data_IF_352522859102
#
_entry.id   IF_352522859102
#
_cell.length_a   1.000
_cell.length_b   1.000
_cell.length_c   1.000
_cell.angle_alpha   90.00
_cell.angle_beta   90.00
_cell.angle_gamma   90.00
#
_symmetry.space_group_name_H-M   'P 1'
#
loop_
_entity.id
_entity.type
_entity.pdbx_description
1 polymer ?
#
# COMPACT_ATOMS: atom_id res chain seq x y z
N UNK A 1 24.86 5.06 1.69
CA UNK A 1 24.18 3.90 0.88
C UNK A 1 23.41 3.71 1.29
N UNK A 2 22.41 2.82 0.61
CA UNK A 2 21.39 2.34 1.15
C UNK A 2 21.38 1.03 1.65
N UNK A 3 20.63 0.57 2.42
CA UNK A 3 20.57 -0.36 2.96
C UNK A 3 19.84 -1.70 2.58
N UNK A 4 18.69 -1.63 1.57
CA UNK A 4 18.35 -2.14 0.59
C UNK A 4 18.93 -3.25 0.47
N UNK A 5 20.24 -3.03 -0.09
CA UNK A 5 21.09 -4.15 -0.80
C UNK A 5 20.93 -5.25 0.27
N UNK A 6 21.36 -5.06 1.90
CA UNK A 6 20.66 -5.86 2.73
C UNK A 6 19.70 -6.58 2.64
N UNK A 7 18.99 -7.18 1.95
CA UNK A 7 17.51 -7.25 1.75
C UNK A 7 18.08 -9.03 0.63
N UNK A 8 19.17 -9.42 0.58
CA UNK A 8 19.06 -11.25 0.37
C UNK A 8 18.42 -11.62 1.43
N UNK A 9 18.47 -11.00 2.61
CA UNK A 9 18.41 -12.11 3.67
C UNK A 9 17.11 -11.76 4.13
N UNK A 10 16.13 -10.74 3.43
CA UNK A 10 15.10 -10.32 3.91
C UNK A 10 13.90 -10.30 2.52
N UNK A 11 13.43 -11.04 2.13
CA UNK A 11 12.20 -11.11 1.12
C UNK A 11 11.24 -9.69 0.89
N UNK A 12 11.42 -8.63 1.12
CA UNK A 12 10.89 -7.72 1.14
C UNK A 12 11.14 -6.55 0.39
N UNK A 13 9.75 -5.83 0.07
CA UNK A 13 9.68 -4.53 -0.51
C UNK A 13 10.07 -3.71 0.57
N UNK A 14 11.05 -2.55 0.56
CA UNK A 14 11.40 -1.42 1.52
C UNK A 14 11.18 -0.07 0.51
N UNK A 15 10.16 0.44 0.82
CA UNK A 15 10.21 2.17 0.28
C UNK A 15 10.05 3.09 1.49
N UNK A 16 10.26 4.22 1.16
CA UNK A 16 10.30 5.08 1.82
C UNK A 16 9.64 6.68 1.37
N UNK A 17 8.82 7.38 1.38
CA UNK A 17 8.09 8.63 1.05
C UNK A 17 8.25 9.84 1.85
N UNK A 18 8.23 10.83 1.44
CA UNK A 18 8.07 11.92 2.76
C UNK A 18 6.63 13.05 1.77
N UNK A 19 6.22 12.95 2.69
CA UNK A 19 4.23 13.51 2.46
C UNK A 19 4.31 14.61 2.91
N UNK A 20 3.53 16.27 2.45
CA UNK A 20 3.81 17.32 2.93
C UNK A 20 1.96 17.09 3.92
N UNK A 21 1.87 16.00 4.84
CA UNK A 21 0.66 15.88 4.97
C UNK A 21 0.79 15.33 6.96
N UNK A 22 -0.32 15.92 7.79
CA UNK A 22 -0.04 15.63 9.57
C UNK A 22 0.13 13.81 9.45
N UNK A 23 0.80 13.22 10.40
CA UNK A 23 0.32 11.18 10.04
C UNK A 23 -1.19 11.31 10.20
N UNK A 24 -1.66 11.83 11.14
CA UNK A 24 -3.38 11.80 11.38
C UNK A 24 -3.73 11.99 9.99
N UNK A 25 -3.36 12.38 9.19
CA UNK A 25 -4.19 12.84 7.62
C UNK A 25 -3.69 11.45 6.72
N UNK A 26 -2.36 11.21 7.04
CA UNK A 26 -2.15 9.92 5.82
C UNK A 26 -2.57 8.81 6.76
N UNK A 27 -2.99 8.62 7.59
CA UNK A 27 -3.28 7.47 8.82
C UNK A 27 -4.86 7.26 8.34
N UNK A 28 -5.22 8.41 7.94
CA UNK A 28 -6.52 8.06 7.19
C UNK A 28 -6.74 8.00 5.93
N UNK A 29 -5.80 7.72 4.90
CA UNK A 29 -5.87 7.41 3.46
C UNK A 29 -5.17 5.70 3.45
N UNK A 30 -5.44 5.19 4.68
CA UNK A 30 -5.26 3.65 5.15
C UNK A 30 -6.15 2.79 5.55
N UNK A 31 -6.84 3.99 6.16
CA UNK A 31 -7.76 3.54 7.15
C UNK A 31 -9.49 3.52 6.73
N UNK A 32 -9.58 4.55 6.18
CA UNK A 32 -10.77 5.20 5.35
C UNK A 32 -11.02 4.71 4.05
N UNK A 33 -12.06 3.55 4.12
CA UNK A 33 -11.98 3.08 2.04
C UNK A 33 -12.63 4.88 1.39
N UNK A 34 -13.12 5.73 1.62
CA UNK A 34 -12.97 6.46 0.85
C UNK A 34 -11.95 7.49 0.49
N UNK A 35 -10.80 7.49 1.25
CA UNK A 35 -9.69 8.30 1.27
C UNK A 35 -8.70 7.29 0.48
N UNK A 36 -8.94 5.66 0.99
CA UNK A 36 -8.17 4.31 0.16
C UNK A 36 -8.02 4.95 -1.35
N UNK A 37 -9.61 4.95 -1.76
CA UNK A 37 -9.85 4.48 -3.45
C UNK A 37 -9.22 5.94 -4.12
N UNK A 38 -8.76 7.15 -3.34
CA UNK A 38 -8.15 8.33 -4.25
C UNK A 38 -7.07 7.82 -4.45
N UNK A 39 -6.02 6.76 -3.94
CA UNK A 39 -4.48 6.62 -4.31
C UNK A 39 -4.46 5.48 -5.07
N UNK A 40 -5.18 4.21 -4.43
CA UNK A 40 -5.15 3.16 -4.70
C UNK A 40 -6.45 1.89 -4.68
N UNK A 41 -6.89 1.95 -6.12
CA UNK A 41 -7.67 1.05 -5.81
C UNK A 41 -9.05 1.63 -6.53
N UNK A 42 -10.17 0.46 -6.84
CA UNK A 42 -11.75 1.49 -7.17
C UNK A 42 -12.67 1.12 -6.68
N UNK A 43 -12.52 0.05 -5.40
CA UNK A 43 -13.21 -0.11 -4.40
C UNK A 43 -12.55 -0.41 -2.81
N UNK A 44 -13.00 0.03 -1.92
CA UNK A 44 -12.18 -0.50 -0.47
C UNK A 44 -13.28 -0.91 0.58
N UNK A 45 -12.80 -1.91 1.24
CA UNK A 45 -13.67 -2.65 2.44
C UNK A 45 -12.76 -2.26 3.42
N UNK A 46 -12.59 -1.34 4.96
CA UNK A 46 -11.85 -1.65 5.44
C UNK A 46 -12.69 -1.34 7.04
N UNK A 47 -12.16 -2.21 7.36
CA UNK A 47 -12.42 -2.36 8.98
C UNK A 47 -11.18 -2.23 10.27
N UNK A 48 -10.84 -0.91 10.35
CA UNK A 48 -9.35 -0.54 10.93
C UNK A 48 -9.36 -0.97 12.09
N UNK A 49 -9.11 -2.26 12.62
CA UNK A 49 -8.90 -3.19 14.02
C UNK A 49 -8.61 -4.01 14.13
N UNK A 50 -7.74 -5.02 14.63
CA UNK A 50 -7.15 -5.75 14.73
C UNK A 50 -8.29 -7.08 14.33
N UNK A 51 -7.85 -8.06 13.56
CA UNK A 51 -8.54 -8.89 12.76
C UNK A 51 -10.02 -8.45 11.78
N UNK A 52 -10.20 -7.17 12.01
CA UNK A 52 -10.58 -6.40 10.78
C UNK A 52 -10.29 -6.66 9.42
N UNK A 53 -11.27 -6.51 8.69
CA UNK A 53 -10.80 -6.61 7.19
C UNK A 53 -10.34 -5.82 6.52
N UNK A 54 -9.53 -5.89 5.48
CA UNK A 54 -8.49 -5.34 4.61
C UNK A 54 -8.85 -5.89 3.46
N UNK A 55 -9.76 -5.26 2.43
CA UNK A 55 -9.98 -5.43 1.08
C UNK A 55 -9.81 -4.43 -0.02
N UNK A 56 -9.00 -4.45 -1.00
CA UNK A 56 -8.52 -3.30 -1.79
C UNK A 56 -8.81 -4.11 -3.49
N UNK A 57 -10.24 -3.84 -4.21
CA UNK A 57 -10.08 -3.58 -5.80
C UNK A 57 -9.25 -3.07 -6.11
N UNK A 58 -7.86 -3.36 -6.29
CA UNK A 58 -6.79 -2.50 -7.03
C UNK A 58 -6.72 -2.01 -8.08
N UNK A 59 -7.00 -3.19 -9.29
CA UNK A 59 -7.14 -2.30 -10.81
C UNK A 59 -8.15 -2.32 -10.92
N UNK A 60 -9.84 -2.71 -10.29
CA UNK A 60 -11.10 -3.24 -11.11
C UNK A 60 -11.46 -4.54 -11.38
N UNK A 61 -10.21 -5.12 -10.95
CA UNK A 61 -9.97 -7.05 -11.30
C UNK A 61 -9.39 -7.84 -10.72
N UNK A 62 -8.37 -6.94 -10.04
CA UNK A 62 -7.29 -7.63 -9.15
C UNK A 62 -7.64 -6.94 -7.73
N UNK A 63 -8.02 -8.04 -6.60
CA UNK A 63 -8.62 -8.14 -5.39
C UNK A 63 -7.33 -8.68 -4.10
N UNK A 64 -6.86 -7.23 -3.54
CA UNK A 64 -5.96 -7.33 -2.56
C UNK A 64 -6.75 -7.69 -1.53
N UNK A 65 -6.67 -8.81 -0.37
CA UNK A 65 -7.21 -9.29 0.73
C UNK A 65 -6.25 -9.28 1.93
N UNK A 66 -6.69 -8.84 3.24
CA UNK A 66 -5.77 -9.68 4.17
C UNK A 66 -7.14 -9.34 5.76
N UNK A 67 -6.08 -8.68 6.63
CA UNK A 67 -6.82 -8.10 7.25
C UNK A 67 -5.96 -7.36 8.46
N UNK A 68 -6.33 -6.32 9.08
CA UNK A 68 -5.29 -5.74 10.32
C UNK A 68 -4.86 -6.30 11.04
N UNK A 69 -3.47 -6.45 11.74
CA UNK A 69 -2.45 -6.95 12.50
C UNK A 69 -2.99 -6.35 13.33
N UNK A 70 -1.89 -4.88 13.03
CA UNK A 70 -2.34 -3.49 14.55
C UNK A 70 -2.39 -2.47 13.79
N UNK A 71 -3.30 -1.87 14.61
CA UNK A 71 -3.86 -0.20 14.00
C UNK A 71 -3.22 0.48 16.08
N UNK A 72 -1.55 1.19 15.38
CA UNK A 72 -1.59 2.38 16.47
C UNK A 72 -1.70 3.65 15.84
N UNK A 73 -2.85 4.18 16.39
CA UNK A 73 -3.60 5.64 15.64
C UNK A 73 -2.11 6.77 15.51
N UNK A 74 -2.03 6.71 14.53
CA UNK A 74 -1.20 7.90 14.05
C UNK A 74 0.01 7.72 13.75
N UNK A 75 0.67 6.19 14.23
CA UNK A 75 2.21 6.02 14.25
C UNK A 75 2.64 4.72 13.01
N UNK A 76 1.57 3.81 13.16
CA UNK A 76 1.48 2.53 12.57
C UNK A 76 0.37 1.34 12.36
N UNK A 77 0.57 1.15 10.84
CA UNK A 77 -0.67 0.24 10.67
C UNK A 77 -0.13 -1.12 10.74
N UNK A 78 -0.33 -2.19 10.79
CA UNK A 78 -0.01 -3.35 9.97
C UNK A 78 -0.96 -4.19 9.49
N UNK A 79 -0.88 -5.15 8.41
CA UNK A 79 -2.00 -5.95 8.17
C UNK A 79 -1.38 -6.85 6.85
N UNK A 80 -2.05 -7.96 7.18
CA UNK A 80 -1.38 -8.90 5.87
C UNK A 80 -2.17 -8.81 4.66
N UNK A 81 -1.72 -9.87 4.10
CA UNK A 81 -1.83 -8.98 2.75
C UNK A 81 -2.36 -10.25 1.36
N UNK A 82 -2.67 -10.17 0.35
CA UNK A 82 -3.08 -11.51 -0.71
C UNK A 82 -3.59 -10.93 -1.64
N UNK A 83 -3.70 -11.53 -2.66
CA UNK A 83 -4.68 -11.22 -4.01
C UNK A 83 -5.93 -12.54 -3.79
N UNK A 84 -6.87 -12.09 -3.91
CA UNK A 84 -8.17 -13.41 -3.85
C UNK A 84 -7.92 -14.28 -5.14
N UNK A 85 -7.05 -14.00 -6.26
CA UNK A 85 -6.42 -14.87 -7.01
C UNK A 85 -5.12 -14.82 -7.66
N UNK A 86 -4.69 -16.23 -7.64
CA UNK A 86 -3.22 -15.97 -7.78
C UNK A 86 -2.83 -16.84 -6.82
N UNK A 87 -1.39 -17.20 -7.17
CA UNK A 87 -0.14 -18.16 -6.12
C UNK A 87 -0.07 -17.12 -4.74
N UNK A 88 -0.20 -15.96 -4.51
CA UNK A 88 0.02 -15.08 -3.31
C UNK A 88 -1.62 -15.04 -2.80
N UNK A 89 -1.58 -15.91 -1.75
CA UNK A 89 -3.10 -16.13 -1.47
C UNK A 89 -3.35 -15.42 0.10
N UNK A 90 -4.34 -14.86 0.45
CA UNK A 90 -4.78 -13.79 1.35
C UNK A 90 -4.15 -13.89 2.37
N UNK A 91 -3.46 -13.31 3.49
CA UNK A 91 -2.63 -13.47 4.08
C UNK A 91 -1.20 -14.32 4.30
N UNK A 92 -0.82 -14.10 3.29
CA UNK A 92 0.63 -15.03 3.07
C UNK A 92 1.66 -13.98 3.05
N UNK A 93 1.25 -13.12 3.20
CA UNK A 93 2.48 -11.86 3.40
C UNK A 93 2.21 -10.84 4.58
N UNK A 94 2.88 -9.42 4.27
CA UNK A 94 2.55 -8.43 5.89
C UNK A 94 2.95 -7.65 5.24
N UNK A 95 2.02 -6.22 5.51
CA UNK A 95 2.79 -5.17 5.00
C UNK A 95 2.73 -3.73 6.24
N UNK A 96 3.79 -3.47 6.91
CA UNK A 96 3.77 -2.68 8.06
C UNK A 96 4.36 -1.50 7.45
N UNK A 97 3.26 -0.11 7.98
CA UNK A 97 3.49 1.05 7.31
C UNK A 97 3.82 2.34 8.85
N UNK A 98 4.82 2.85 8.82
CA UNK A 98 5.33 3.89 10.02
C UNK A 98 5.11 5.14 9.39
N UNK A 99 4.44 6.04 10.30
CA UNK A 99 4.19 6.94 10.18
C UNK A 99 4.72 8.06 10.96
N UNK A 100 6.14 8.60 10.69
CA UNK A 100 7.27 9.21 11.32
C UNK A 100 7.30 11.00 11.58
N UNK A 101 6.39 11.55 12.44
CA UNK A 101 6.33 13.08 11.90
C UNK A 101 7.94 13.91 11.58
N UNK A 102 8.02 14.84 10.63
CA UNK A 102 9.02 15.13 9.75
C UNK A 102 8.65 16.64 9.51
N UNK A 103 9.11 17.54 10.87
CA UNK A 103 8.60 18.98 10.47
C UNK A 103 6.89 19.53 9.78
N UNK A 104 6.59 19.45 8.93
CA UNK A 104 5.20 19.98 8.42
C UNK A 104 4.40 18.77 8.07
N UNK A 105 5.40 17.38 7.61
CA UNK A 105 5.27 16.08 6.88
C UNK A 105 5.31 15.43 7.94
N UNK A 106 5.54 14.37 7.08
CA UNK A 106 5.73 12.82 7.04
C UNK A 106 6.56 11.88 6.42
N UNK A 107 7.17 11.47 7.21
CA UNK A 107 8.37 10.38 6.85
C UNK A 107 7.20 8.78 6.54
N UNK A 108 7.06 8.35 4.82
CA UNK A 108 5.92 7.17 5.45
C UNK A 108 7.16 6.00 4.98
N UNK A 109 7.13 5.06 6.12
CA UNK A 109 8.22 3.96 5.77
C UNK A 109 7.56 3.03 5.70
N UNK A 110 7.55 2.03 4.31
CA UNK A 110 6.40 0.97 4.03
C UNK A 110 7.40 -0.31 4.02
N UNK A 111 7.31 -1.46 4.88
CA UNK A 111 8.07 -3.08 4.18
C UNK A 111 6.90 -4.15 4.28
N UNK A 112 6.99 -4.80 2.97
CA UNK A 112 6.13 -5.57 2.07
C UNK A 112 6.78 -7.23 2.38
N UNK A 113 6.87 -7.61 3.69
CA UNK A 113 7.21 -8.93 4.16
C UNK A 113 6.98 -10.67 3.33
N UNK A 114 7.28 -11.27 2.80
CA UNK A 114 6.95 -12.40 2.62
C UNK A 114 6.86 -12.94 1.22
N UNK A 115 7.83 -12.26 0.04
CA UNK A 115 7.48 -12.06 -1.06
C UNK A 115 8.37 -12.59 -1.47
N UNK A 116 8.87 -12.58 -2.74
CA UNK A 116 9.91 -13.69 -3.67
C UNK A 116 9.52 -13.88 -4.92
N UNK A 117 10.97 -13.98 -5.76
CA UNK A 117 11.19 -14.13 -6.96
C UNK A 117 10.28 -12.61 -7.37
N UNK A 118 9.73 -13.62 -8.41
CA UNK A 118 8.47 -12.40 -9.42
C UNK A 118 7.67 -11.77 -8.77
N UNK A 119 7.45 -12.26 -7.89
CA UNK A 119 5.75 -11.42 -6.95
C UNK A 119 6.35 -10.71 -5.95
N UNK A 120 7.79 -10.51 -5.74
CA UNK A 120 8.75 -9.60 -5.23
C UNK A 120 8.82 -8.04 -6.63
N UNK A 121 9.60 -8.86 -7.65
CA UNK A 121 9.77 -7.61 -8.12
C UNK A 121 8.20 -7.17 -8.76
N UNK A 122 7.21 -7.77 -8.66
CA UNK A 122 5.96 -7.08 -8.76
C UNK A 122 5.13 -6.27 -8.22
N UNK A 123 5.54 -6.18 -6.83
CA UNK A 123 5.13 -5.72 -5.44
C UNK A 123 6.11 -4.63 -5.59
N UNK A 124 7.84 -4.70 -6.22
CA UNK A 124 8.12 -3.24 -6.22
C UNK A 124 7.98 -2.18 -6.74
N UNK A 125 7.16 -3.04 -8.52
CA UNK A 125 6.60 -1.99 -9.10
C UNK A 125 4.88 -1.26 -8.65
N UNK A 126 4.50 -2.04 -7.98
CA UNK A 126 3.38 -1.66 -6.96
C UNK A 126 3.39 -0.44 -6.10
N UNK A 127 4.52 -0.90 -5.22
CA UNK A 127 4.57 0.05 -4.53
C UNK A 127 5.29 1.31 -4.89
N UNK A 128 5.61 1.18 -6.41
CA UNK A 128 6.20 2.20 -6.93
C UNK A 128 5.48 3.21 -7.53
N UNK A 129 4.60 2.45 -8.04
CA UNK A 129 3.57 3.07 -8.69
C UNK A 129 2.71 3.65 -7.79
N UNK A 130 2.15 3.59 -6.68
CA UNK A 130 1.38 3.66 -5.21
C UNK A 130 1.45 4.63 -4.70
N UNK A 131 3.07 4.64 -4.11
CA UNK A 131 3.30 5.77 -2.97
C UNK A 131 3.31 7.20 -3.71
N UNK A 132 4.17 7.17 -4.88
CA UNK A 132 3.17 8.76 -5.63
C UNK A 132 2.45 9.29 -5.49
N UNK A 133 0.96 8.39 -5.93
CA UNK A 133 0.20 8.90 -5.80
C UNK A 133 -0.76 8.96 -4.13
N UNK A 134 -0.01 8.30 -3.36
CA UNK A 134 -0.17 8.64 -2.15
C UNK A 134 0.34 9.78 -1.58
N UNK A 135 1.35 10.24 -2.14
CA UNK A 135 1.86 11.60 -1.77
C UNK A 135 0.90 12.59 -2.35
N UNK A 136 0.75 12.54 -3.48
CA UNK A 136 -0.40 13.47 -4.12
C UNK A 136 -1.30 13.51 -3.49
N UNK A 137 -2.23 12.66 -3.32
CA UNK A 137 -3.50 12.63 -2.31
C UNK A 137 -3.99 13.29 -0.73
N UNK A 138 -2.64 12.90 -0.39
CA UNK A 138 -2.55 13.01 0.87
C UNK A 138 -2.30 14.27 0.98
N UNK A 139 -1.56 15.08 0.63
CA UNK A 139 -0.76 16.70 0.12
C UNK A 139 -2.20 17.58 -0.18
N UNK A 140 -2.98 16.74 -0.52
CA UNK A 140 -4.43 17.71 -0.87
C UNK A 140 -4.36 17.70 -2.50
N UNK A 141 -3.60 16.97 -3.47
CA UNK A 141 -3.61 17.45 -4.67
C UNK A 141 -4.78 15.96 -5.11
N UNK A 142 -4.43 15.87 -6.12
CA UNK A 142 -5.37 15.00 -7.47
C UNK A 142 -4.85 14.37 -7.86
N UNK A 143 -4.39 13.04 -7.60
CA UNK A 143 -3.11 11.91 -8.63
C UNK A 143 -3.82 11.56 -10.12
N UNK A 144 -5.29 12.02 -10.20
CA UNK A 144 -5.76 11.59 -11.78
C UNK A 144 -6.32 10.35 -11.67
N UNK A 145 -6.84 9.99 -12.74
CA UNK A 145 -7.17 8.88 -12.92
C UNK A 145 -5.81 7.48 -12.72
N UNK A 146 -6.00 6.34 -12.28
CA UNK A 146 -4.79 5.30 -12.52
C UNK A 146 -5.04 4.39 -13.53
N UNK A 147 -4.02 4.60 -14.54
CA UNK A 147 -4.07 3.82 -15.93
C UNK A 147 -4.28 2.14 -14.98
N UNK A 148 -4.03 2.29 -14.12
CA UNK A 148 -4.01 0.66 -13.96
C UNK A 148 -5.36 0.16 -13.68
N UNK A 149 -6.78 0.95 -13.45
CA UNK A 149 -7.40 0.32 -13.25
C UNK A 149 -8.43 0.56 -14.76
N UNK A 150 -7.64 1.02 -16.00
CA UNK A 150 -8.59 0.82 -17.50
C UNK A 150 -8.47 -0.30 -17.80
N UNK A 151 -7.92 -1.67 -17.36
CA UNK A 151 -7.81 -2.38 -18.38
C UNK A 151 -6.71 -2.57 -18.93
N UNK A 152 -6.85 -3.82 -19.84
CA UNK A 152 -5.66 -3.76 -20.62
C UNK A 152 -5.57 -3.28 -21.76
N UNK A 153 -4.32 -3.30 -22.74
CA UNK A 153 -4.60 -2.15 -23.66
C UNK A 153 -5.31 -3.31 -24.89
N UNK A 154 -6.27 -2.27 -25.80
CA UNK A 154 -7.02 -3.15 -26.47
C UNK A 154 -6.54 -4.20 -27.55
N UNK A 155 -5.52 -4.25 -28.00
CA UNK A 155 -4.90 -5.15 -28.90
C UNK A 155 -4.39 -6.06 -28.05
N UNK A 156 -4.61 -6.18 -26.93
CA UNK A 156 -3.97 -7.35 -26.13
C UNK A 156 -2.94 -7.17 -25.11
N UNK A 157 -2.17 -6.29 -25.33
CA UNK A 157 -0.85 -6.43 -24.70
C UNK A 157 -0.95 -6.16 -23.59
#
# INVERSE_FOLDING_TARGET
>A
MTTFSSSTFDDAVMREVRIEASPEVIFGFFTDPEKMIKWKGTEAMLDPRPGGVYRVNVTGREVARGEYLEITPYTRIVFSWGWEEGPITPGSTTVEVRLIPDGSGTLVQLRHAGLSGEGLDAHVAGWEHFLPRLAVAAAGGDPGVDPWTMGPPPDGQ
#
